data_IF_011867990011
#
_entry.id   IF_011867990011
#
_cell.length_a   1.000
_cell.length_b   1.000
_cell.length_c   1.000
_cell.angle_alpha   90.00
_cell.angle_beta   90.00
_cell.angle_gamma   90.00
#
_symmetry.space_group_name_H-M   'P 1'
#
loop_
_entity.id
_entity.type
_entity.pdbx_description
1 polymer ?
#
# COMPACT_ATOMS: atom_id res chain seq x y z
N UNK A 1 -48.02 7.21 -12.44
CA UNK A 1 -47.45 5.49 -13.33
C UNK A 1 -46.40 6.12 -13.82
N UNK A 2 -45.13 5.83 -14.18
CA UNK A 2 -44.21 5.67 -14.98
C UNK A 2 -43.12 5.69 -14.05
N UNK A 3 -42.71 4.27 -13.73
CA UNK A 3 -41.14 3.90 -13.41
C UNK A 3 -40.24 3.30 -14.54
N UNK A 4 -39.09 3.21 -14.05
CA UNK A 4 -38.49 2.88 -15.15
C UNK A 4 -36.65 3.66 -15.21
N UNK A 5 -35.73 3.44 -14.84
CA UNK A 5 -35.04 2.25 -14.24
C UNK A 5 -33.77 2.96 -13.80
N UNK A 6 -33.77 2.64 -12.28
CA UNK A 6 -32.25 2.40 -11.99
C UNK A 6 -31.54 1.09 -12.09
N UNK A 7 -31.03 1.15 -13.27
CA UNK A 7 -30.76 0.06 -13.71
C UNK A 7 -29.40 -0.74 -12.39
N UNK A 8 -29.95 -1.41 -11.71
CA UNK A 8 -29.25 -2.09 -10.66
C UNK A 8 -28.07 -2.93 -11.65
N UNK A 9 -27.00 -2.82 -11.65
CA UNK A 9 -26.04 -3.60 -12.08
C UNK A 9 -25.94 -4.36 -10.58
N UNK A 10 -26.36 -5.08 -10.92
CA UNK A 10 -26.07 -6.88 -10.30
C UNK A 10 -24.23 -6.75 -10.26
N UNK A 11 -23.96 -6.82 -8.84
CA UNK A 11 -22.74 -6.60 -8.24
C UNK A 11 -22.23 -8.09 -8.91
N UNK A 12 -21.32 -8.42 -9.84
CA UNK A 12 -20.70 -9.71 -10.71
C UNK A 12 -20.17 -10.51 -9.33
N UNK A 13 -20.68 -11.78 -9.26
CA UNK A 13 -20.58 -12.48 -8.30
C UNK A 13 -18.96 -13.02 -8.19
N UNK A 14 -18.15 -12.19 -7.19
CA UNK A 14 -16.72 -12.84 -7.40
C UNK A 14 -16.16 -14.50 -7.40
N UNK A 15 -15.55 -14.85 -8.28
CA UNK A 15 -15.39 -16.55 -7.45
C UNK A 15 -14.33 -16.26 -6.54
N UNK A 16 -14.35 -17.38 -6.05
CA UNK A 16 -13.47 -17.72 -4.45
C UNK A 16 -12.09 -18.19 -5.24
N UNK A 17 -11.31 -17.99 -4.32
CA UNK A 17 -9.62 -18.79 -4.85
C UNK A 17 -9.35 -19.03 -3.51
N UNK A 18 -8.65 -20.35 -3.33
CA UNK A 18 -8.53 -20.88 -2.56
C UNK A 18 -6.78 -21.15 -2.71
N UNK A 19 -5.99 -20.59 -1.48
CA UNK A 19 -4.53 -20.03 -1.38
C UNK A 19 -4.13 -20.95 -1.03
N UNK A 20 -2.72 -21.70 -1.16
CA UNK A 20 -1.77 -22.35 -0.27
C UNK A 20 -0.76 -21.19 -0.32
N UNK A 21 -0.31 -20.71 1.01
CA UNK A 21 0.23 -19.64 1.14
C UNK A 21 1.68 -20.29 0.91
N UNK A 22 2.13 -21.71 0.92
CA UNK A 22 3.12 -21.79 0.98
C UNK A 22 3.69 -21.95 -0.83
N UNK A 23 2.73 -22.18 -1.68
CA UNK A 23 2.79 -22.41 -3.27
C UNK A 23 3.20 -20.95 -3.87
N UNK A 24 3.83 -21.46 -5.06
CA UNK A 24 4.93 -20.72 -6.05
C UNK A 24 3.95 -20.31 -7.42
N UNK A 25 2.71 -20.64 -7.37
CA UNK A 25 1.61 -20.53 -8.72
C UNK A 25 0.71 -20.92 -8.11
N UNK A 26 -0.35 -20.60 -8.14
CA UNK A 26 -1.73 -20.58 -8.07
C UNK A 26 -3.14 -20.52 -9.35
N UNK A 27 -4.19 -21.22 -9.50
CA UNK A 27 -4.99 -20.84 -10.44
C UNK A 27 -5.32 -19.03 -10.10
N UNK A 28 -6.00 -18.66 -10.96
CA UNK A 28 -6.36 -17.46 -11.34
C UNK A 28 -5.50 -16.40 -10.35
N UNK A 29 -4.40 -16.39 -10.01
CA UNK A 29 -3.62 -15.50 -9.46
C UNK A 29 -2.61 -15.17 -10.31
N UNK A 30 -2.12 -13.81 -10.20
CA UNK A 30 -0.67 -13.31 -10.86
C UNK A 30 0.43 -13.38 -9.97
N UNK A 31 1.88 -13.89 -9.84
CA UNK A 31 2.88 -14.04 -9.08
C UNK A 31 3.63 -12.99 -9.09
N UNK A 32 4.11 -11.95 -8.60
CA UNK A 32 4.96 -10.97 -9.40
C UNK A 32 5.99 -10.94 -8.22
N UNK A 33 7.35 -11.35 -8.81
CA UNK A 33 8.64 -11.97 -7.96
C UNK A 33 9.66 -10.87 -8.73
N UNK A 34 9.47 -9.83 -9.11
CA UNK A 34 9.95 -8.91 -9.47
C UNK A 34 10.93 -8.53 -8.57
N UNK A 35 10.56 -8.60 -6.89
CA UNK A 35 11.46 -7.94 -5.54
C UNK A 35 11.94 -9.62 -4.99
N UNK A 36 13.45 -9.61 -4.85
CA UNK A 36 13.89 -10.63 -3.81
C UNK A 36 13.55 -10.77 -2.70
N UNK A 37 12.62 -9.79 -1.82
CA UNK A 37 12.39 -9.88 -1.21
C UNK A 37 10.48 -9.83 -0.89
N UNK A 38 9.80 -9.74 -1.68
CA UNK A 38 8.23 -9.57 -1.71
C UNK A 38 7.92 -10.20 -2.95
N UNK A 39 6.87 -11.06 -2.91
CA UNK A 39 6.03 -11.62 -4.20
C UNK A 39 4.49 -10.91 -3.90
N UNK A 40 4.47 -10.44 -4.75
CA UNK A 40 2.89 -9.58 -4.78
C UNK A 40 1.94 -10.48 -5.57
N UNK A 41 1.19 -10.93 -4.57
CA UNK A 41 0.08 -11.81 -5.68
C UNK A 41 -1.16 -11.03 -5.66
N UNK A 42 -1.32 -11.54 -7.20
CA UNK A 42 -2.91 -10.47 -7.38
C UNK A 42 -3.85 -11.74 -8.03
N UNK A 43 -5.01 -11.54 -7.56
CA UNK A 43 -6.16 -12.89 -8.46
C UNK A 43 -6.52 -11.62 -9.66
N UNK A 44 -6.96 -12.37 -10.50
CA UNK A 44 -7.58 -12.03 -11.41
C UNK A 44 -8.76 -11.19 -11.54
N UNK A 45 -9.30 -10.50 -12.83
CA UNK A 45 -10.19 -10.21 -12.64
C UNK A 45 -12.02 -10.94 -12.29
N UNK A 46 -12.89 -10.58 -11.61
CA UNK A 46 -14.16 -11.63 -11.35
C UNK A 46 -13.38 -12.54 -10.34
N UNK A 47 -12.11 -12.51 -9.69
CA UNK A 47 -12.16 -13.31 -8.42
C UNK A 47 -11.49 -12.37 -7.06
N UNK A 48 -11.61 -13.58 -5.96
CA UNK A 48 -10.94 -12.94 -4.88
C UNK A 48 -10.55 -14.31 -3.99
N UNK A 49 -9.79 -13.85 -2.90
CA UNK A 49 -9.00 -14.82 -1.90
C UNK A 49 -10.23 -14.97 -0.84
N UNK A 50 -10.69 -16.51 -0.82
CA UNK A 50 -11.67 -16.65 0.00
C UNK A 50 -10.93 -17.56 1.04
N UNK A 51 -9.63 -18.49 0.94
CA UNK A 51 -9.54 -19.20 1.95
C UNK A 51 -8.14 -19.21 1.19
N UNK A 52 -7.22 -19.22 2.65
CA UNK A 52 -5.55 -19.53 2.55
C UNK A 52 -5.33 -20.56 3.55
N UNK A 53 -4.49 -21.46 3.35
CA UNK A 53 -4.21 -22.36 3.14
C UNK A 53 -2.38 -22.94 3.61
N UNK A 54 -2.35 -23.82 4.69
CA UNK A 54 -0.91 -24.19 4.32
C UNK A 54 -0.70 -25.88 4.17
N UNK A 55 -0.49 -25.88 3.12
CA UNK A 55 -1.05 -27.53 2.85
C UNK A 55 -2.23 -28.04 3.26
N UNK A 56 -2.34 -28.78 3.21
CA UNK A 56 -3.95 -29.16 3.55
C UNK A 56 -4.97 -28.65 4.94
N UNK A 57 -4.16 -27.57 5.74
CA UNK A 57 -4.55 -26.97 7.00
C UNK A 57 -5.03 -25.89 6.87
N UNK A 58 -6.45 -25.35 7.05
CA UNK A 58 -7.04 -24.12 6.85
C UNK A 58 -6.11 -22.61 7.74
N UNK A 59 -5.49 -22.23 7.38
CA UNK A 59 -4.71 -20.90 7.74
C UNK A 59 -6.05 -19.91 8.12
N UNK A 60 -6.69 -19.51 7.31
CA UNK A 60 -7.78 -18.62 7.23
C UNK A 60 -8.62 -18.42 6.31
N UNK A 61 -10.27 -18.00 7.10
CA UNK A 61 -11.28 -18.17 5.79
C UNK A 61 -11.29 -16.38 5.65
N UNK A 62 -11.72 -16.09 5.10
CA UNK A 62 -12.10 -14.62 4.80
C UNK A 62 -13.61 -14.48 4.74
N UNK A 63 -14.43 -13.44 5.46
CA UNK A 63 -15.69 -13.22 5.84
C UNK A 63 -16.00 -12.30 4.33
N UNK A 64 -16.89 -12.99 2.81
CA UNK A 64 -16.64 -12.59 2.05
C UNK A 64 -17.91 -11.95 2.23
N UNK A 65 -18.81 -11.65 3.16
CA UNK A 65 -19.65 -10.20 3.33
C UNK A 65 -19.43 -9.17 3.43
N UNK A 66 -18.26 -8.79 4.12
CA UNK A 66 -17.54 -8.30 4.25
C UNK A 66 -15.98 -7.30 3.50
N UNK A 67 -15.27 -8.54 2.77
CA UNK A 67 -13.85 -7.91 2.39
C UNK A 67 -14.34 -8.97 1.12
N UNK A 68 -13.68 -8.05 0.02
CA UNK A 68 -13.12 -8.79 -1.34
C UNK A 68 -11.43 -8.45 -1.45
N UNK A 69 -10.81 -9.91 -0.87
CA UNK A 69 -9.57 -9.13 -1.11
C UNK A 69 -9.03 -9.50 -2.35
N UNK A 70 -7.89 -9.05 -2.81
CA UNK A 70 -7.63 -8.89 -4.35
C UNK A 70 -6.63 -9.36 -4.67
N UNK A 71 -5.73 -8.61 -3.24
CA UNK A 71 -4.34 -8.91 -2.98
C UNK A 71 -3.66 -9.39 -1.79
N UNK A 72 -2.58 -9.65 -2.06
CA UNK A 72 -1.98 -10.27 -0.87
C UNK A 72 -0.72 -10.06 -1.22
N UNK A 73 0.13 -10.50 -0.45
CA UNK A 73 1.94 -10.05 -0.21
C UNK A 73 2.66 -11.10 0.16
N UNK A 74 3.32 -12.12 -0.32
CA UNK A 74 4.83 -13.02 0.62
C UNK A 74 5.45 -11.35 0.74
N UNK A 75 6.26 -11.92 2.10
CA UNK A 75 7.48 -10.83 2.70
C UNK A 75 8.69 -11.72 3.47
N UNK A 76 9.74 -11.55 3.03
CA UNK A 76 10.58 -12.43 3.53
C UNK A 76 11.86 -11.05 4.19
N UNK A 77 12.04 -11.35 4.94
CA UNK A 77 12.99 -10.34 5.64
C UNK A 77 14.35 -11.25 6.71
N UNK A 78 15.35 -11.27 6.13
CA UNK A 78 16.51 -12.26 6.88
C UNK A 78 16.05 -13.37 6.49
N UNK A 79 16.00 -14.08 7.84
CA UNK A 79 15.18 -15.45 7.57
C UNK A 79 13.37 -15.46 8.19
N UNK A 80 13.15 -14.75 8.71
CA UNK A 80 11.77 -14.43 8.64
C UNK A 80 11.06 -14.47 7.40
N UNK A 81 9.91 -15.24 7.24
CA UNK A 81 9.22 -15.01 6.01
C UNK A 81 7.57 -14.70 7.11
N UNK A 82 6.39 -13.37 5.94
CA UNK A 82 5.49 -13.41 6.38
C UNK A 82 4.57 -13.51 5.39
N UNK A 83 3.16 -13.76 5.60
CA UNK A 83 2.26 -13.38 4.75
C UNK A 83 0.92 -12.91 4.94
N UNK A 84 0.80 -11.18 4.41
CA UNK A 84 0.16 -9.96 4.60
C UNK A 84 -1.16 -10.55 3.36
N UNK A 85 -1.93 -10.97 3.83
CA UNK A 85 -3.40 -10.33 3.05
C UNK A 85 -3.79 -9.13 3.42
N UNK A 86 -4.74 -8.44 2.45
CA UNK A 86 -4.88 -7.14 2.11
C UNK A 86 -6.47 -7.66 2.32
N UNK A 87 -6.76 -7.09 3.61
CA UNK A 87 -8.30 -6.89 3.44
C UNK A 87 -9.36 -5.73 2.97
N UNK A 88 -10.02 -6.16 2.11
CA UNK A 88 -10.75 -4.88 1.07
C UNK A 88 -11.97 -4.33 2.16
N UNK A 89 -12.20 -2.93 2.63
CA UNK A 89 -10.99 -1.85 2.60
C UNK A 89 -9.62 -1.80 3.26
N UNK A 90 -8.27 -1.96 2.65
CA UNK A 90 -7.35 -1.78 2.92
C UNK A 90 -6.50 -2.31 4.18
N UNK A 91 -7.60 -3.25 5.18
CA UNK A 91 -6.87 -3.63 6.35
C UNK A 91 -5.79 -4.70 6.08
N UNK A 92 -4.91 -4.48 6.83
CA UNK A 92 -3.87 -6.20 6.87
C UNK A 92 -4.42 -7.29 7.59
N UNK A 93 -4.39 -8.28 7.21
CA UNK A 93 -4.19 -9.52 7.83
C UNK A 93 -2.61 -10.21 7.98
N UNK A 94 -2.07 -10.26 8.80
CA UNK A 94 -0.97 -10.67 9.06
C UNK A 94 -0.53 -11.77 9.44
N UNK A 95 0.21 -12.95 9.35
CA UNK A 95 0.98 -14.23 8.99
C UNK A 95 2.46 -13.92 9.34
N UNK A 96 3.15 -14.91 10.29
CA UNK A 96 3.83 -15.00 10.52
C UNK A 96 4.52 -16.68 10.04
N UNK A 97 5.97 -16.71 9.48
CA UNK A 97 5.78 -18.48 9.40
C UNK A 97 6.63 -18.55 10.84
N UNK A 98 6.09 -19.89 11.32
CA UNK A 98 6.82 -20.21 12.56
C UNK A 98 8.05 -21.67 12.56
N UNK A 99 7.15 -22.19 11.60
CA UNK A 99 7.77 -23.75 10.54
C UNK A 99 7.44 -23.66 8.95
N UNK A 100 8.15 -24.95 8.41
CA UNK A 100 7.95 -25.19 7.12
C UNK A 100 6.57 -25.07 6.92
N UNK A 101 5.80 -25.39 7.63
CA UNK A 101 4.06 -25.39 7.63
C UNK A 101 3.10 -24.92 8.54
N UNK A 102 3.89 -23.62 9.20
CA UNK A 102 3.03 -23.54 10.19
C UNK A 102 3.29 -22.24 10.25
N UNK A 103 2.08 -21.11 10.23
CA UNK A 103 1.98 -19.89 10.00
C UNK A 103 0.97 -19.40 11.32
N UNK A 104 1.41 -18.75 12.28
CA UNK A 104 0.41 -17.86 12.93
C UNK A 104 0.14 -16.37 13.36
N UNK A 105 -1.23 -16.27 12.88
CA UNK A 105 -1.65 -14.54 12.97
C UNK A 105 -0.99 -13.44 14.20
N UNK A 106 -1.02 -12.27 13.48
CA UNK A 106 0.29 -11.15 14.09
C UNK A 106 -0.43 -10.18 13.50
N UNK A 107 -0.02 -9.12 14.51
CA UNK A 107 -1.00 -7.97 14.31
C UNK A 107 0.12 -6.94 13.26
N UNK A 108 -0.23 -5.81 12.98
CA UNK A 108 0.52 -5.89 11.34
C UNK A 108 1.61 -4.22 12.22
N UNK A 109 1.11 -3.77 13.60
CA UNK A 109 2.07 -3.41 14.30
C UNK A 109 3.28 -3.87 15.05
N UNK A 110 3.17 -5.17 15.04
CA UNK A 110 4.45 -6.51 15.23
C UNK A 110 5.11 -6.32 14.32
N UNK A 111 4.70 -6.38 12.91
CA UNK A 111 5.24 -6.68 11.69
C UNK A 111 6.42 -5.33 11.81
N UNK A 112 5.56 -4.05 12.14
CA UNK A 112 5.50 -2.87 11.61
C UNK A 112 7.12 -2.55 12.31
N UNK A 113 7.28 -2.54 13.98
CA UNK A 113 8.22 -2.26 15.02
C UNK A 113 9.44 -3.34 14.98
N UNK A 114 9.05 -5.03 14.92
CA UNK A 114 9.57 -5.71 15.06
C UNK A 114 10.01 -6.04 13.40
N UNK A 115 9.64 -6.00 12.54
CA UNK A 115 10.50 -6.27 11.20
C UNK A 115 10.73 -5.10 10.35
N UNK A 116 10.20 -4.44 9.90
CA UNK A 116 10.15 -3.07 9.17
C UNK A 116 10.82 -1.70 9.17
N UNK A 117 10.70 -1.51 10.63
CA UNK A 117 11.62 -1.04 11.30
C UNK A 117 12.58 -1.43 12.81
N UNK A 118 12.79 -2.75 12.57
CA UNK A 118 13.94 -3.21 13.67
C UNK A 118 15.06 -2.75 14.11
N UNK A 119 15.09 -2.46 15.18
CA UNK A 119 16.05 -1.82 15.80
C UNK A 119 16.63 0.13 15.69
N UNK A 120 15.61 0.25 14.56
CA UNK A 120 15.83 1.85 13.48
C UNK A 120 14.79 2.87 15.24
N UNK A 121 15.78 4.12 15.28
CA UNK A 121 15.19 4.92 16.30
C UNK A 121 14.27 5.75 15.60
N UNK A 122 13.20 5.76 16.42
CA UNK A 122 12.48 6.69 16.31
C UNK A 122 12.73 8.50 15.44
N UNK A 123 12.45 9.06 14.59
CA UNK A 123 13.21 10.40 14.23
C UNK A 123 11.91 11.02 13.18
N UNK A 124 12.17 12.54 13.08
CA UNK A 124 11.38 13.09 12.86
C UNK A 124 11.99 13.25 11.34
N UNK A 125 11.11 12.91 9.90
CA UNK A 125 11.40 13.34 8.82
C UNK A 125 10.88 14.56 8.60
N UNK A 126 12.09 15.83 7.47
CA UNK A 126 11.89 16.72 7.16
C UNK A 126 12.17 16.18 5.39
N UNK A 127 11.16 16.07 4.68
CA UNK A 127 11.02 16.05 3.26
C UNK A 127 11.04 17.21 2.65
N UNK A 128 11.79 18.59 3.22
CA UNK A 128 12.11 19.20 1.85
C UNK A 128 13.64 19.14 1.93
N UNK A 129 14.09 17.85 2.63
CA UNK A 129 15.85 17.57 1.96
C UNK A 129 15.60 16.25 1.09
N UNK A 130 14.33 16.33 0.48
CA UNK A 130 14.32 15.57 -0.85
C UNK A 130 15.76 14.92 -1.52
N UNK A 131 16.21 16.17 -1.52
CA UNK A 131 17.56 16.13 -2.76
C UNK A 131 18.36 15.44 -1.64
N UNK A 132 18.65 14.94 -0.50
CA UNK A 132 19.49 14.77 0.39
C UNK A 132 20.03 13.53 0.23
N UNK A 133 20.91 12.53 -0.93
CA UNK A 133 20.95 11.06 -1.13
C UNK A 133 21.46 10.49 0.07
N UNK A 134 21.40 10.58 1.09
CA UNK A 134 21.65 9.99 2.35
C UNK A 134 20.10 9.50 2.96
N UNK A 135 18.90 10.41 2.84
CA UNK A 135 17.34 10.29 2.96
C UNK A 135 16.59 9.76 1.59
N UNK A 136 16.68 9.80 0.45
CA UNK A 136 16.00 9.91 -0.35
C UNK A 136 16.44 9.24 -1.74
N UNK A 137 15.87 8.32 -2.18
CA UNK A 137 16.40 7.93 -3.85
C UNK A 137 15.44 8.23 -4.83
N UNK A 138 16.24 9.28 -5.45
CA UNK A 138 15.75 9.72 -6.81
C UNK A 138 15.06 9.05 -8.16
N UNK A 139 14.11 9.30 -8.42
CA UNK A 139 14.03 8.15 -9.85
C UNK A 139 13.24 9.36 -10.53
N UNK A 140 13.14 9.08 -12.35
CA UNK A 140 12.37 9.64 -12.99
C UNK A 140 10.97 9.44 -13.04
N UNK A 141 10.12 11.03 -13.27
CA UNK A 141 8.65 10.18 -13.51
C UNK A 141 7.87 11.55 -14.07
N UNK A 142 7.91 11.55 -15.50
CA UNK A 142 7.44 11.83 -16.73
C UNK A 142 8.48 13.23 -16.90
N UNK A 143 8.26 14.36 -16.77
CA UNK A 143 8.90 15.57 -17.03
C UNK A 143 9.32 16.00 -15.77
N UNK A 144 9.43 15.44 -14.88
CA UNK A 144 9.72 15.49 -13.08
C UNK A 144 10.53 14.47 -12.97
N UNK A 145 10.48 14.36 -11.24
CA UNK A 145 11.23 13.47 -10.00
C UNK A 145 10.34 13.02 -9.15
N UNK A 146 10.47 11.93 -9.04
CA UNK A 146 10.44 11.28 -7.82
C UNK A 146 11.36 11.14 -6.42
N UNK A 147 10.80 11.37 -5.42
CA UNK A 147 11.89 11.00 -4.67
C UNK A 147 11.34 9.91 -3.38
N UNK A 148 11.54 9.15 -3.15
CA UNK A 148 11.37 7.63 -2.38
C UNK A 148 12.29 8.09 -0.85
N UNK A 149 11.75 8.26 0.45
CA UNK A 149 12.23 8.18 1.80
C UNK A 149 12.75 6.82 1.61
N UNK A 150 14.17 6.36 2.02
CA UNK A 150 14.97 5.40 2.11
C UNK A 150 14.67 4.82 3.30
N UNK A 151 13.77 5.03 4.30
CA UNK A 151 13.75 4.52 5.38
C UNK A 151 14.78 4.29 6.83
N UNK A 152 15.88 5.01 6.49
CA UNK A 152 17.11 4.88 7.66
C UNK A 152 16.73 5.03 8.86
N UNK A 153 15.66 5.37 9.16
CA UNK A 153 15.14 5.56 10.61
C UNK A 153 13.30 5.06 10.25
N UNK A 154 12.87 5.00 11.67
CA UNK A 154 11.14 5.11 11.88
C UNK A 154 10.74 6.48 11.70
N UNK A 155 9.98 6.74 10.78
CA UNK A 155 9.45 8.31 10.99
C UNK A 155 8.14 8.48 12.19
N UNK A 156 8.53 9.22 13.30
CA UNK A 156 7.34 9.38 13.74
C UNK A 156 6.19 10.95 13.13
N UNK A 157 6.98 11.43 12.69
CA UNK A 157 6.40 12.37 12.16
C UNK A 157 7.04 12.99 10.42
N UNK A 158 6.30 13.50 9.74
CA UNK A 158 6.69 13.89 8.74
C UNK A 158 6.72 15.78 8.84
N UNK A 159 7.63 16.01 8.20
CA UNK A 159 7.58 17.77 8.49
C UNK A 159 8.29 18.06 6.59
N UNK A 160 8.09 19.49 6.16
CA UNK A 160 9.02 19.78 4.75
C UNK A 160 8.51 21.51 5.41
N UNK A 161 10.05 21.92 5.70
CA UNK A 161 10.41 22.98 5.82
C UNK A 161 9.68 24.06 7.39
N UNK A 162 9.76 22.70 8.44
CA UNK A 162 9.25 23.33 9.54
C UNK A 162 7.87 23.39 9.85
N UNK A 163 6.97 22.79 8.48
CA UNK A 163 5.68 22.81 8.65
C UNK A 163 4.87 21.23 8.21
N UNK A 164 4.24 20.69 9.12
CA UNK A 164 3.38 19.65 9.49
C UNK A 164 3.35 18.92 7.96
N UNK A 165 3.24 17.66 7.83
CA UNK A 165 3.00 17.30 6.26
C UNK A 165 1.43 16.31 7.19
N UNK A 166 0.39 16.49 7.10
CA UNK A 166 -0.68 15.51 7.44
C UNK A 166 -0.36 15.52 8.79
N UNK A 167 -0.73 14.42 9.36
CA UNK A 167 -1.29 14.66 10.96
C UNK A 167 -0.38 13.29 11.71
N UNK A 168 0.04 13.18 12.59
CA UNK A 168 1.22 12.30 12.98
C UNK A 168 0.51 11.19 13.97
N UNK A 169 -0.73 11.78 14.47
CA UNK A 169 -1.72 11.25 15.38
C UNK A 169 -1.78 9.90 14.80
N UNK A 170 -1.41 8.67 15.64
CA UNK A 170 -2.11 6.98 15.28
C UNK A 170 -1.72 6.72 13.54
N UNK A 171 -0.83 7.80 12.78
CA UNK A 171 0.24 7.12 11.91
C UNK A 171 1.42 6.29 12.27
N UNK A 172 1.60 5.12 11.69
CA UNK A 172 2.76 4.62 11.51
C UNK A 172 3.27 4.29 10.08
N UNK A 173 4.12 5.49 9.68
CA UNK A 173 4.43 5.86 8.30
C UNK A 173 4.89 4.97 7.72
N UNK A 174 4.73 4.38 6.25
CA UNK A 174 5.79 3.02 5.78
C UNK A 174 6.31 3.42 5.07
N UNK A 175 5.77 4.39 3.99
CA UNK A 175 7.01 5.52 2.66
C UNK A 175 6.54 7.28 2.90
N UNK A 176 7.41 7.42 2.26
CA UNK A 176 7.46 8.95 1.93
C UNK A 176 7.57 9.38 0.53
N UNK A 177 6.67 9.70 -0.02
CA UNK A 177 7.74 9.89 -1.25
C UNK A 177 7.22 11.86 -1.36
N UNK A 178 8.18 12.31 -2.18
CA UNK A 178 7.99 13.92 -2.54
C UNK A 178 8.52 13.82 -4.24
N UNK A 179 6.82 14.14 -5.04
CA UNK A 179 7.14 14.17 -6.56
C UNK A 179 7.08 16.13 -6.72
N UNK A 180 8.00 15.94 -7.41
CA UNK A 180 8.54 17.49 -8.04
C UNK A 180 8.57 17.77 -9.59
N UNK A 181 7.73 18.40 -10.02
CA UNK A 181 7.25 18.90 -11.35
C UNK A 181 8.37 19.39 -12.35
N UNK A 182 8.65 19.87 -13.41
CA UNK A 182 9.58 20.74 -13.82
C UNK A 182 9.02 21.91 -13.28
N UNK A 183 8.07 22.37 -13.57
CA UNK A 183 7.97 23.66 -13.13
C UNK A 183 8.06 23.88 -11.14
N UNK A 184 8.61 23.08 -10.36
CA UNK A 184 8.62 22.86 -9.39
C UNK A 184 7.63 23.08 -8.26
N UNK A 185 6.52 22.25 -8.91
CA UNK A 185 5.43 22.39 -8.06
C UNK A 185 5.67 20.96 -7.47
N UNK A 186 5.58 20.55 -6.37
CA UNK A 186 6.05 19.69 -5.42
C UNK A 186 4.37 19.38 -4.84
N UNK A 187 4.34 17.60 -4.77
CA UNK A 187 3.65 16.71 -3.81
C UNK A 187 4.12 15.54 -3.24
N UNK A 188 3.65 15.71 -1.83
CA UNK A 188 3.95 14.66 -0.87
C UNK A 188 2.98 14.06 -0.88
N UNK A 189 3.15 12.30 -1.08
CA UNK A 189 2.28 11.17 -0.77
C UNK A 189 3.00 10.42 0.46
N UNK A 190 2.13 10.55 1.70
CA UNK A 190 2.65 9.84 3.08
C UNK A 190 1.45 8.31 2.77
N UNK A 191 2.33 7.38 3.19
CA UNK A 191 1.68 5.51 2.90
C UNK A 191 1.94 5.76 4.39
N UNK A 192 0.77 4.82 5.14
CA UNK A 192 1.03 4.81 6.62
C UNK A 192 -0.23 3.67 6.78
N UNK A 193 0.08 3.20 8.39
CA UNK A 193 -0.97 2.35 9.25
C UNK A 193 -1.68 3.57 9.69
N UNK A 194 -2.76 3.49 9.65
CA UNK A 194 -3.35 4.13 10.82
C UNK A 194 -4.11 3.17 11.74
N UNK A 195 -3.40 4.05 12.71
CA UNK A 195 -4.21 2.90 14.40
C UNK A 195 -5.61 2.72 14.29
N UNK A 196 -6.12 3.89 14.51
CA UNK A 196 -7.66 4.37 14.62
C UNK A 196 -8.61 3.69 14.06
N UNK A 197 -8.33 3.20 12.91
CA UNK A 197 -9.27 2.11 11.81
C UNK A 197 -8.48 0.96 11.67
N UNK A 198 -7.69 0.73 11.99
CA UNK A 198 -6.10 -0.28 11.78
C UNK A 198 -6.18 -0.20 9.99
N UNK A 199 -6.35 0.80 9.35
CA UNK A 199 -6.08 0.59 7.87
C UNK A 199 -4.67 1.32 6.97
N UNK A 200 -4.29 0.65 6.31
CA UNK A 200 -3.46 1.43 5.50
C UNK A 200 -4.13 2.81 4.95
N UNK A 201 -3.39 3.71 4.77
CA UNK A 201 -3.88 4.88 4.13
C UNK A 201 -2.72 5.08 3.14
N UNK A 202 -2.91 5.80 2.04
CA UNK A 202 -2.59 6.22 0.90
C UNK A 202 -2.57 7.94 0.95
N UNK A 203 -1.93 8.90 0.83
CA UNK A 203 -2.49 10.38 0.89
C UNK A 203 -1.67 11.48 0.65
N UNK A 204 -2.06 12.12 -0.22
CA UNK A 204 -1.29 13.31 -0.97
C UNK A 204 -1.82 14.58 -0.40
N UNK A 205 -0.88 15.69 -0.44
CA UNK A 205 -0.43 16.77 0.20
C UNK A 205 0.02 17.61 -0.97
N UNK A 206 -0.39 18.98 -1.25
CA UNK A 206 0.36 20.10 -1.80
C UNK A 206 0.07 21.17 -0.98
N UNK A 207 1.18 22.29 -1.40
CA UNK A 207 1.32 23.55 -0.43
C UNK A 207 0.32 24.29 -1.27
N UNK A 208 -1.04 24.73 0.12
CA UNK A 208 -1.60 26.16 -0.57
C UNK A 208 -1.46 27.26 0.57
N UNK A 209 -1.35 28.27 0.29
CA UNK A 209 -1.42 29.42 1.66
C UNK A 209 -0.28 29.44 2.59
N UNK A 210 1.20 28.60 2.42
CA UNK A 210 2.10 28.19 3.06
C UNK A 210 1.43 27.03 4.16
N UNK A 211 0.89 26.55 3.64
CA UNK A 211 0.38 24.93 4.41
C UNK A 211 0.35 23.76 3.23
N UNK A 212 0.67 22.91 4.13
CA UNK A 212 0.42 21.64 3.65
C UNK A 212 -1.11 20.98 3.81
N UNK A 213 -1.69 20.91 2.45
CA UNK A 213 -3.31 20.60 2.85
C UNK A 213 -3.12 19.17 1.99
N UNK A 214 -4.42 18.47 2.38
CA UNK A 214 -4.29 17.23 2.09
C UNK A 214 -5.14 17.29 0.42
N UNK A 215 -4.84 16.80 -0.73
CA UNK A 215 -5.29 16.46 -1.68
C UNK A 215 -6.56 15.53 -1.71
N UNK A 216 -7.35 15.90 -2.42
CA UNK A 216 -8.67 14.88 -2.90
C UNK A 216 -7.86 14.11 -3.57
N UNK A 217 -8.18 12.27 -4.17
CA UNK A 217 -7.75 11.58 -4.85
C UNK A 217 -7.71 11.70 -6.29
N UNK A 218 -8.75 12.79 -7.09
CA UNK A 218 -8.93 13.03 -7.98
C UNK A 218 -8.05 14.52 -8.12
N UNK A 219 -7.77 15.55 -7.43
CA UNK A 219 -6.60 16.11 -7.66
C UNK A 219 -5.20 15.83 -7.71
N UNK A 220 -5.27 14.89 -6.81
CA UNK A 220 -3.25 14.26 -6.79
C UNK A 220 -3.67 13.23 -8.32
N UNK A 221 -4.02 12.21 -8.42
CA UNK A 221 -4.29 11.76 -9.82
C UNK A 221 -4.10 13.09 -11.02
N UNK A 222 -5.10 14.25 -11.09
CA UNK A 222 -4.45 15.08 -12.07
C UNK A 222 -3.37 15.79 -12.06
N UNK A 223 -2.77 16.19 -11.19
CA UNK A 223 -1.47 16.66 -10.67
C UNK A 223 -0.20 15.58 -11.06
N UNK A 224 -0.26 14.51 -10.91
CA UNK A 224 0.61 13.69 -10.98
C UNK A 224 0.24 12.97 -12.80
N UNK A 225 -0.87 13.11 -13.19
CA UNK A 225 -0.96 12.61 -14.77
C UNK A 225 -0.06 13.80 -15.55
N UNK A 226 -0.26 15.18 -14.73
CA UNK A 226 0.77 16.28 -15.81
C UNK A 226 1.79 16.33 -15.42
N UNK A 227 2.60 15.60 -14.52
CA UNK A 227 3.88 15.26 -14.48
C UNK A 227 4.19 14.26 -15.44
N UNK A 228 3.54 12.92 -15.27
CA UNK A 228 3.35 11.76 -16.18
C UNK A 228 2.59 11.30 -16.15
N UNK A 229 2.39 11.47 -17.66
CA UNK A 229 1.05 10.94 -18.28
C UNK A 229 0.65 9.59 -18.63
N UNK A 230 1.62 8.48 -17.65
CA UNK A 230 1.68 7.16 -17.57
C UNK A 230 0.73 6.90 -16.27
N UNK A 231 0.70 7.85 -14.89
CA UNK A 231 0.40 7.81 -14.14
C UNK A 231 -1.46 8.18 -14.65
N UNK A 232 -2.36 6.60 -14.26
CA UNK A 232 -3.82 6.69 -14.55
C UNK A 232 -4.37 8.19 -13.70
N UNK A 233 -5.43 8.91 -14.46
CA UNK A 233 -6.02 9.85 -13.85
C UNK A 233 -7.12 9.26 -13.27
N UNK A 234 -7.20 7.87 -12.94
CA UNK A 234 -8.48 7.63 -12.48
C UNK A 234 -8.01 6.34 -11.80
N UNK A 235 -6.84 6.50 -11.25
CA UNK A 235 -5.83 5.47 -10.27
C UNK A 235 -6.76 5.58 -9.17
N UNK A 236 -6.93 4.37 -8.53
CA UNK A 236 -7.67 4.20 -7.18
C UNK A 236 -6.35 3.45 -6.58
N UNK A 237 -5.98 3.80 -5.15
CA UNK A 237 -5.36 3.54 -4.43
C UNK A 237 -6.32 2.30 -3.77
N UNK A 238 -5.32 1.35 -3.51
CA UNK A 238 -5.33 0.11 -3.03
C UNK A 238 -5.97 -0.38 -1.51
N UNK A 239 -5.43 1.23 -1.08
CA UNK A 239 -5.26 1.67 0.53
C UNK A 239 -6.28 2.42 1.26
N UNK A 240 -7.21 3.03 0.24
CA UNK A 240 -8.72 3.55 1.07
C UNK A 240 -9.23 3.99 -0.04
N UNK A 241 -10.43 3.61 -0.71
CA UNK A 241 -11.43 3.47 -1.28
C UNK A 241 -12.81 3.65 -0.38
N UNK A 242 -13.74 4.04 0.35
CA UNK A 242 -14.74 4.30 0.46
C UNK A 242 -15.51 4.48 -1.19
N UNK A 243 -15.74 3.21 -1.55
CA UNK A 243 -16.80 3.03 -2.55
C UNK A 243 -17.41 1.63 -3.24
N UNK A 244 -17.90 0.91 -3.57
CA UNK A 244 -18.00 -0.61 -3.87
C UNK A 244 -17.83 -0.83 -5.98
N UNK A 245 -17.20 0.41 -5.55
CA UNK A 245 -17.12 0.41 -7.84
C UNK A 245 -15.67 0.96 -7.88
N UNK A 246 -14.58 -0.32 -8.14
CA UNK A 246 -14.03 -0.54 -9.27
C UNK A 246 -13.03 -1.43 -8.68
N UNK A 247 -12.71 -1.83 -9.53
CA UNK A 247 -11.74 -2.97 -9.55
C UNK A 247 -10.42 -2.28 -10.95
N UNK A 248 -9.32 -2.62 -10.96
CA UNK A 248 -8.41 -1.83 -11.75
C UNK A 248 -7.82 -0.83 -11.18
N UNK A 249 -6.75 -1.24 -10.76
CA UNK A 249 -5.52 -0.46 -10.79
C UNK A 249 -4.01 -1.48 -10.09
N UNK A 250 -2.82 -1.76 -11.11
CA UNK A 250 -2.39 -2.62 -10.45
C UNK A 250 -0.98 -2.28 -10.35
N UNK A 251 -0.27 -2.37 -9.69
CA UNK A 251 1.33 -2.03 -9.57
C UNK A 251 1.64 -1.09 -8.70
N UNK A 252 2.37 -0.93 -7.66
CA UNK A 252 3.38 -0.30 -7.09
C UNK A 252 3.73 0.28 -5.30
N UNK A 253 3.14 0.07 -4.86
CA UNK A 253 2.81 -0.09 -3.47
C UNK A 253 3.80 -0.99 -2.66
N UNK A 254 3.96 -2.12 -3.44
CA UNK A 254 5.08 -3.52 -2.25
C UNK A 254 6.63 -3.08 -3.12
N UNK A 255 6.53 -2.18 -3.94
CA UNK A 255 8.01 -1.64 -4.49
C UNK A 255 8.73 -0.95 -3.43
N UNK A 256 7.71 -0.16 -2.75
CA UNK A 256 8.81 1.22 -1.64
C UNK A 256 9.91 0.42 -1.04
N UNK A 257 8.79 -0.12 0.27
CA UNK A 257 9.48 -0.52 1.55
C UNK A 257 10.26 -1.58 1.93
N UNK A 258 10.36 -1.79 0.55
CA UNK A 258 10.86 -3.14 0.79
C UNK A 258 12.44 -2.84 -0.52
N UNK A 259 12.71 -2.45 -1.31
CA UNK A 259 13.92 -2.16 -1.75
C UNK A 259 14.93 -1.72 -1.07
N UNK A 260 14.55 -1.73 0.53
CA UNK A 260 15.50 -0.82 1.43
C UNK A 260 16.37 -1.88 2.25
N UNK A 261 16.00 -3.41 2.45
CA UNK A 261 16.87 -4.24 2.71
C UNK A 261 18.11 -4.30 1.76
N UNK A 262 18.75 -3.14 1.55
CA UNK A 262 20.11 -2.97 0.61
C UNK A 262 20.19 -1.89 0.62
#
# INVERSE_FOLDING_TARGET
>A
VNAANEDDKKKEEKKDVVLDVTATSCENVTFDTRDPNAVVLTVKDGFRFKTLKVGDKTLFNVDTSKHTPVKAVKLKHESDEWFKLLLHPAQPKMFKKKGDKEYSESKFETYYDEVLFKGKSAKELDASKFEDASLFTPSTFGSGKKYTFKNEFKPSKVTFDKKDVGKPNNAKYLDVFVYVSADSKKVVRLDYFYTGDSRLKETYFELKDDKWVQMSQSDANKALNAMDSSWLADYKPVVDKFSPLAVFASVLIVFSSVLYFL
#
